data_IF_304333842664
#
_entry.id   IF_304333842664
#
_cell.length_a   1.000
_cell.length_b   1.000
_cell.length_c   1.000
_cell.angle_alpha   90.00
_cell.angle_beta   90.00
_cell.angle_gamma   90.00
#
_symmetry.space_group_name_H-M   'P 1'
#
loop_
_entity.id
_entity.type
_entity.pdbx_description
1 polymer ?
#
# COMPACT_ATOMS: atom_id res chain seq x y z
N UNK A 1 -20.29 10.71 12.75
CA UNK A 1 -20.27 12.34 12.25
C UNK A 1 -19.55 12.20 10.85
N UNK A 2 -20.04 12.43 9.84
CA UNK A 2 -19.97 12.32 8.46
C UNK A 2 -19.28 13.62 8.65
N UNK A 3 -17.94 13.85 8.45
CA UNK A 3 -17.35 15.13 8.27
C UNK A 3 -16.97 15.44 6.65
N UNK A 4 -17.48 16.56 6.18
CA UNK A 4 -16.94 16.83 4.73
C UNK A 4 -15.61 17.18 4.44
N UNK A 5 -15.25 16.19 3.74
CA UNK A 5 -14.02 15.72 3.22
C UNK A 5 -13.40 17.14 2.17
N UNK A 6 -13.40 17.79 2.42
CA UNK A 6 -13.26 19.17 1.85
C UNK A 6 -11.68 19.40 1.15
N UNK A 7 -10.54 18.72 1.96
CA UNK A 7 -9.68 18.54 1.27
C UNK A 7 -8.94 17.39 0.94
N UNK A 8 -7.85 17.21 0.29
CA UNK A 8 -6.76 15.59 0.82
C UNK A 8 -6.11 15.87 1.03
N UNK A 9 -5.63 15.01 2.02
CA UNK A 9 -4.45 15.03 3.32
C UNK A 9 -3.49 14.13 3.17
N UNK A 10 -2.60 14.03 3.46
CA UNK A 10 -1.31 13.23 3.84
C UNK A 10 -1.84 12.41 5.10
N UNK A 11 -2.07 10.93 5.19
CA UNK A 11 -2.27 10.35 6.57
C UNK A 11 -1.16 10.04 7.11
N UNK A 12 0.15 9.40 6.44
CA UNK A 12 0.97 9.23 6.48
C UNK A 12 2.09 8.59 5.50
N UNK A 13 3.77 8.28 5.66
CA UNK A 13 4.42 7.45 5.20
C UNK A 13 4.89 6.55 6.04
N UNK A 14 4.85 5.11 5.51
CA UNK A 14 5.32 4.10 6.31
C UNK A 14 7.15 3.76 5.73
N UNK A 15 7.74 3.64 6.21
CA UNK A 15 9.33 2.70 5.83
C UNK A 15 9.43 1.35 6.49
N UNK A 16 10.05 0.97 5.34
CA UNK A 16 10.66 -0.57 5.75
C UNK A 16 11.99 -0.57 5.52
N UNK A 17 12.70 -0.28 6.68
CA UNK A 17 14.43 0.04 6.71
C UNK A 17 14.82 -1.29 6.78
N UNK A 18 14.25 -2.95 6.04
CA UNK A 18 14.71 -4.11 6.20
C UNK A 18 14.62 -4.71 4.57
N UNK A 19 13.91 -3.65 3.93
CA UNK A 19 13.73 -4.10 2.40
C UNK A 19 14.72 -4.87 2.01
N UNK A 20 15.23 -5.46 2.05
CA UNK A 20 16.52 -6.58 1.28
C UNK A 20 16.44 -7.34 -0.28
N UNK A 21 15.39 -7.57 -0.81
CA UNK A 21 15.16 -8.87 -1.62
C UNK A 21 14.39 -7.78 -2.90
N UNK A 22 14.60 -7.78 -4.11
CA UNK A 22 13.79 -7.32 -4.68
C UNK A 22 12.45 -7.54 -5.08
N UNK A 23 11.79 -6.44 -5.26
CA UNK A 23 10.46 -6.49 -4.90
C UNK A 23 9.56 -6.14 -3.65
N UNK A 24 10.82 -6.11 -2.72
CA UNK A 24 10.29 -6.20 -1.27
C UNK A 24 9.74 -4.61 -0.93
N UNK A 25 8.54 -4.48 -0.37
CA UNK A 25 7.80 -3.16 -0.20
C UNK A 25 9.18 -2.47 0.47
N UNK A 26 9.45 -1.41 0.05
CA UNK A 26 10.60 -0.34 0.85
C UNK A 26 9.37 0.64 1.21
N UNK A 27 8.53 0.99 1.11
CA UNK A 27 7.01 2.41 1.51
C UNK A 27 5.84 2.20 0.80
N UNK A 28 5.32 2.80 2.01
CA UNK A 28 3.72 2.63 1.67
C UNK A 28 3.69 4.40 1.50
N UNK A 29 3.02 5.25 1.24
CA UNK A 29 2.49 6.62 1.29
C UNK A 29 0.97 6.36 1.30
N UNK A 30 0.74 6.98 1.79
CA UNK A 30 -1.11 6.98 2.46
C UNK A 30 -1.66 8.30 2.31
N UNK A 31 -2.82 8.45 1.61
CA UNK A 31 -3.60 10.09 1.51
C UNK A 31 -4.77 9.52 1.51
N UNK A 32 -5.69 10.72 1.89
CA UNK A 32 -7.29 10.32 2.45
C UNK A 32 -7.06 11.50 0.76
N UNK A 33 -8.24 11.26 -0.13
CA UNK A 33 -8.61 11.94 -1.32
C UNK A 33 -10.09 12.64 -0.92
N UNK A 34 -10.13 13.48 -1.06
CA UNK A 34 -11.63 13.74 -1.07
C UNK A 34 -11.95 14.45 -2.63
N UNK A 35 -13.18 14.04 -2.70
CA UNK A 35 -13.59 14.78 -3.85
C UNK A 35 -14.81 15.60 -3.64
N UNK A 36 -15.82 16.57 -4.80
CA UNK A 36 -16.70 17.32 -4.32
C UNK A 36 -17.85 16.92 -3.96
N UNK A 37 -18.07 15.67 -4.28
CA UNK A 37 -19.08 14.20 -4.54
C UNK A 37 -19.12 13.22 -3.70
N UNK A 38 -18.04 12.77 -3.27
CA UNK A 38 -17.48 11.29 -2.81
C UNK A 38 -17.07 11.40 -1.49
N UNK A 39 -17.42 10.13 -0.72
CA UNK A 39 -17.04 9.79 0.80
C UNK A 39 -15.59 10.03 0.40
N UNK A 40 -14.85 9.93 0.99
CA UNK A 40 -13.50 9.84 1.37
C UNK A 40 -12.69 8.68 1.19
N UNK A 41 -11.40 8.83 0.28
CA UNK A 41 -10.74 7.44 -0.21
C UNK A 41 -9.73 7.54 0.60
N UNK A 42 -9.14 6.27 0.78
CA UNK A 42 -7.88 6.34 1.03
C UNK A 42 -7.01 5.93 -0.36
N UNK A 43 -6.13 6.56 -0.59
CA UNK A 43 -5.26 6.41 -1.42
C UNK A 43 -3.70 5.87 -1.16
N UNK A 44 -3.06 4.68 -2.02
CA UNK A 44 -2.15 4.30 -1.32
C UNK A 44 -1.03 4.12 -2.39
N UNK A 45 0.30 4.59 -2.34
CA UNK A 45 1.03 4.66 -2.97
C UNK A 45 2.25 3.75 -2.73
N UNK A 46 2.59 2.26 -3.17
CA UNK A 46 3.64 1.71 -3.04
C UNK A 46 4.84 1.27 -3.73
N UNK A 47 6.24 1.36 -2.89
CA UNK A 47 7.39 1.18 -3.32
C UNK A 47 8.03 0.17 -3.21
N UNK A 48 8.53 -0.47 -4.04
CA UNK A 48 9.74 -1.64 -3.82
C UNK A 48 11.07 -1.43 -4.07
N UNK A 49 11.72 -2.40 -3.61
CA UNK A 49 12.93 -2.52 -3.63
C UNK A 49 13.53 -2.92 -5.25
N UNK A 50 14.55 -2.07 -5.88
CA UNK A 50 14.62 -1.99 -7.40
C UNK A 50 16.40 -0.77 -7.65
N UNK A 51 16.88 -1.57 -8.35
CA UNK A 51 18.26 -0.88 -8.35
C UNK A 51 18.07 0.18 -10.12
N UNK A 52 18.48 0.86 -10.37
CA UNK A 52 19.54 2.00 -9.17
C UNK A 52 18.48 2.53 -8.78
N UNK A 53 17.05 2.82 -8.45
CA UNK A 53 15.78 3.60 -7.37
C UNK A 53 14.89 2.72 -7.20
N UNK A 54 14.41 2.93 -6.03
CA UNK A 54 13.15 2.25 -5.65
C UNK A 54 12.10 2.22 -6.89
N UNK A 55 11.82 1.02 -7.67
CA UNK A 55 10.43 1.11 -8.29
C UNK A 55 8.55 1.31 -7.92
N UNK A 56 8.05 1.53 -8.30
CA UNK A 56 6.54 1.96 -7.82
C UNK A 56 5.68 0.72 -8.26
N UNK A 57 4.88 0.48 -7.64
CA UNK A 57 3.75 -0.39 -8.20
C UNK A 57 2.07 1.06 -8.88
N UNK A 58 2.98 1.89 -8.49
CA UNK A 58 2.14 3.10 -8.34
C UNK A 58 1.12 3.19 -7.50
N UNK A 59 -0.49 4.36 -7.72
CA UNK A 59 -1.41 4.60 -6.59
C UNK A 59 -2.82 3.71 -6.67
N UNK A 60 -3.53 3.04 -6.16
CA UNK A 60 -4.16 2.77 -5.78
C UNK A 60 -5.26 3.27 -4.87
N UNK A 61 -6.74 2.79 -5.03
CA UNK A 61 -7.21 3.39 -4.00
C UNK A 61 -7.97 1.72 -3.15
N UNK A 62 -7.68 2.52 -2.03
CA UNK A 62 -7.98 1.18 -0.85
C UNK A 62 -9.49 0.68 -1.29
N UNK A 63 -9.67 -1.01 -1.14
CA UNK A 63 -11.29 -1.23 -1.76
C UNK A 63 -11.19 -1.47 -0.12
N UNK A 64 -10.89 -1.48 0.93
CA UNK A 64 -11.38 -1.38 2.28
C UNK A 64 -10.12 -0.88 3.10
N UNK A 65 -10.88 0.15 4.06
CA UNK A 65 -10.21 0.80 5.04
C UNK A 65 -10.96 1.75 6.16
N UNK A 66 -10.46 1.56 7.29
CA UNK A 66 -10.54 2.29 8.81
C UNK A 66 -9.54 3.16 9.44
N UNK A 67 -9.61 3.02 10.50
CA UNK A 67 -8.83 3.61 10.91
C UNK A 67 -7.08 2.73 11.37
N UNK A 68 -7.37 1.68 10.99
CA UNK A 68 -6.17 0.73 11.82
C UNK A 68 -5.95 -0.66 10.79
N UNK A 69 -6.96 -0.31 9.75
CA UNK A 69 -6.88 -1.13 8.41
C UNK A 69 -6.56 -0.66 6.96
N UNK A 70 -6.09 -1.15 5.93
CA UNK A 70 -5.75 -1.03 4.28
C UNK A 70 -5.83 -1.89 3.68
N UNK A 71 -6.93 -2.02 2.98
CA UNK A 71 -6.74 -2.91 2.11
C UNK A 71 -6.57 -2.23 0.54
N UNK A 72 -5.50 -2.73 -0.35
CA UNK A 72 -5.20 -2.41 -1.80
C UNK A 72 -4.62 -3.17 -2.76
N UNK A 73 -5.65 -3.58 -3.62
CA UNK A 73 -5.17 -3.87 -5.16
C UNK A 73 -4.52 -3.36 -6.21
N UNK A 74 -2.89 -3.64 -6.36
CA UNK A 74 -2.39 -3.41 -7.78
C UNK A 74 -2.29 -3.95 -8.81
N UNK A 75 -2.54 -4.13 -10.09
CA UNK A 75 -2.49 -4.66 -11.29
C UNK A 75 -1.26 -4.19 -12.22
N UNK A 76 0.04 -4.88 -11.86
CA UNK A 76 1.07 -5.20 -12.31
C UNK A 76 1.27 -5.46 -13.84
N UNK A 77 2.08 -5.57 -14.51
CA UNK A 77 2.14 -6.35 -15.45
C UNK A 77 2.45 -7.65 -15.08
N UNK A 78 2.88 -8.13 -14.43
CA UNK A 78 3.46 -9.24 -13.81
C UNK A 78 2.48 -10.18 -13.02
N UNK A 79 1.48 -9.58 -12.11
CA UNK A 79 1.31 -9.82 -11.33
C UNK A 79 -0.11 -8.81 -10.80
N UNK A 80 -1.39 -9.57 -10.16
CA UNK A 80 -2.10 -8.73 -9.22
C UNK A 80 -1.43 -9.07 -7.96
N UNK A 81 -1.74 -8.01 -7.34
CA UNK A 81 -1.04 -7.61 -5.82
C UNK A 81 -1.84 -7.21 -4.60
N UNK A 82 -2.55 -7.41 -3.50
CA UNK A 82 -3.28 -7.86 -3.01
C UNK A 82 -2.36 -7.12 -1.27
N UNK A 83 -2.12 -5.84 -1.15
CA UNK A 83 -1.60 -5.54 0.22
C UNK A 83 -2.50 -5.26 1.38
N UNK A 84 -2.42 -5.77 2.41
CA UNK A 84 -2.81 -5.87 3.64
C UNK A 84 -2.11 -5.30 4.62
N UNK A 85 -2.59 -3.63 5.44
CA UNK A 85 -1.93 -3.16 6.36
C UNK A 85 -2.55 -2.97 7.58
N UNK A 86 -1.80 -3.43 8.52
CA UNK A 86 -2.68 -2.98 9.61
C UNK A 86 -1.68 -2.07 10.50
N UNK A 87 -2.18 -1.04 11.35
CA UNK A 87 -1.49 0.13 11.70
C UNK A 87 -1.68 -0.19 13.25
N UNK A 88 -0.63 0.01 13.91
CA UNK A 88 -0.78 -0.17 15.37
C UNK A 88 0.12 1.08 15.87
N UNK A 89 -0.17 2.35 15.85
CA UNK A 89 0.63 3.36 16.39
C UNK A 89 1.19 4.13 15.15
N UNK A 90 2.47 3.96 15.44
CA UNK A 90 3.92 4.00 14.35
C UNK A 90 3.92 2.46 13.68
N UNK A 91 3.72 1.60 14.13
CA UNK A 91 3.92 0.39 13.30
C UNK A 91 2.99 0.26 12.11
N UNK A 92 3.07 0.10 10.92
CA UNK A 92 2.24 -1.23 10.19
C UNK A 92 2.85 -2.32 9.69
N UNK A 93 2.13 -3.39 10.07
CA UNK A 93 2.28 -4.73 9.94
C UNK A 93 1.46 -4.98 8.23
N UNK A 94 2.71 -5.59 7.32
CA UNK A 94 2.07 -5.29 5.79
C UNK A 94 2.36 -6.83 5.48
N UNK A 95 0.99 -7.65 4.73
CA UNK A 95 0.56 -8.63 3.78
C UNK A 95 0.48 -8.41 2.78
N UNK A 96 1.45 -9.44 1.89
CA UNK A 96 1.64 -8.85 0.57
C UNK A 96 1.25 -10.59 -0.39
N UNK A 97 -0.41 -10.75 -0.80
CA UNK A 97 -0.36 -11.43 -1.81
C UNK A 97 -0.15 -11.46 -3.24
N UNK A 98 1.09 -11.99 -3.45
CA UNK A 98 1.08 -11.69 -5.25
C UNK A 98 0.40 -13.15 -6.09
N UNK A 99 -0.43 -12.59 -6.57
CA UNK A 99 -1.43 -13.82 -7.93
C UNK A 99 -0.65 -13.41 -9.57
N UNK A 100 0.41 -14.30 -9.81
CA UNK A 100 1.43 -13.99 -10.70
C UNK A 100 -0.02 -14.05 -12.00
N UNK A 101 0.48 -13.49 -12.79
CA UNK A 101 -0.21 -14.00 -14.33
C UNK A 101 0.47 -14.92 -15.13
N UNK A 102 1.90 -15.47 -14.39
CA UNK A 102 2.28 -16.86 -15.27
C UNK A 102 1.91 -17.90 -14.53
N UNK A 103 1.73 -18.56 -15.14
CA UNK A 103 0.82 -19.85 -14.34
C UNK A 103 2.39 -20.74 -14.34
N UNK A 104 3.43 -20.67 -14.60
CA UNK A 104 4.57 -21.50 -14.07
C UNK A 104 5.11 -20.85 -12.40
N UNK A 105 4.58 -19.81 -11.98
CA UNK A 105 5.06 -19.03 -10.58
C UNK A 105 3.74 -19.82 -9.84
N UNK A 106 4.42 -20.09 -8.56
CA UNK A 106 3.46 -20.35 -7.54
C UNK A 106 2.70 -18.88 -6.93
N UNK A 107 1.86 -18.64 -6.44
CA UNK A 107 1.71 -17.20 -5.94
C UNK A 107 2.49 -17.38 -4.66
N UNK A 108 2.65 -15.89 -4.20
CA UNK A 108 3.37 -16.06 -2.88
C UNK A 108 2.71 -15.06 -2.04
N UNK A 109 2.69 -15.42 -0.43
CA UNK A 109 2.75 -14.35 0.40
C UNK A 109 3.73 -13.93 1.13
N UNK A 110 3.98 -12.47 1.26
CA UNK A 110 5.07 -12.16 1.94
C UNK A 110 4.45 -10.88 2.65
N UNK A 111 5.63 -11.06 4.41
CA UNK A 111 5.22 -10.41 5.23
C UNK A 111 5.98 -9.00 5.69
N UNK A 112 5.97 -7.19 5.62
CA UNK A 112 6.65 -6.83 6.09
C UNK A 112 6.40 -5.80 7.25
N UNK A 113 6.92 -5.23 7.88
CA UNK A 113 7.22 -4.64 9.10
C UNK A 113 7.61 -3.41 8.65
N UNK A 114 6.53 -2.25 8.81
CA UNK A 114 7.07 -0.66 8.16
C UNK A 114 6.62 -0.07 9.43
N UNK A 115 7.37 1.49 9.42
CA UNK A 115 7.30 2.51 10.75
C UNK A 115 6.79 3.81 9.89
N UNK A 116 5.84 4.38 10.49
CA UNK A 116 5.68 6.05 10.29
C UNK A 116 7.02 6.94 10.67
N UNK A 117 7.23 7.48 9.87
CA UNK A 117 8.25 8.48 9.44
C UNK A 117 7.89 9.84 10.26
#
# INVERSE_FOLDING_TARGET
MSGECIQSQAIGTWLNPFAGNKSDITKLEIWEVCSNETVPHLKVKAYTACAPRDCTWGRSIAQKADEQYVEVLYRTFFAKRLVKGSINGKRMDVIVYDDFHDPRKSDQQRSFVLWKQ
#
